data_IF_751928772021
#
_entry.id   IF_751928772021
#
_cell.length_a   1.000
_cell.length_b   1.000
_cell.length_c   1.000
_cell.angle_alpha   90.00
_cell.angle_beta   90.00
_cell.angle_gamma   90.00
#
_symmetry.space_group_name_H-M   'P 1'
#
loop_
_entity.id
_entity.type
_entity.pdbx_description
1 polymer ?
#
# COMPACT_ATOMS: atom_id res chain seq x y z
N UNK A 1 98.90 24.65 30.31
CA UNK A 1 97.40 25.04 30.54
C UNK A 1 96.35 25.06 28.63
N UNK A 2 95.72 23.91 29.02
CA UNK A 2 95.01 23.40 27.89
C UNK A 2 93.86 24.64 27.96
N UNK A 3 92.97 24.39 26.54
CA UNK A 3 92.31 25.41 26.16
C UNK A 3 90.94 23.93 26.01
N UNK A 4 89.76 24.03 26.91
CA UNK A 4 88.73 23.87 26.95
C UNK A 4 87.45 24.11 25.28
N UNK A 5 87.64 23.64 24.68
CA UNK A 5 86.54 23.53 23.44
C UNK A 5 85.16 22.96 23.73
N UNK A 6 84.05 23.64 23.41
CA UNK A 6 83.16 23.23 23.81
C UNK A 6 82.13 22.79 22.69
N UNK A 7 81.49 21.33 23.49
CA UNK A 7 80.73 20.39 22.50
C UNK A 7 79.20 21.10 22.26
N UNK A 8 78.75 21.01 20.48
CA UNK A 8 77.81 21.14 20.05
C UNK A 8 77.10 20.20 20.02
N UNK A 9 76.07 20.30 21.07
CA UNK A 9 74.57 19.47 20.84
C UNK A 9 73.85 19.68 19.88
N UNK A 10 73.53 18.67 18.75
CA UNK A 10 73.02 18.30 17.99
C UNK A 10 71.45 18.11 18.47
N UNK A 11 70.44 18.66 18.41
CA UNK A 11 69.15 18.16 18.52
C UNK A 11 68.43 17.60 17.79
N UNK A 12 68.26 16.50 17.97
CA UNK A 12 67.26 15.64 16.83
C UNK A 12 65.68 16.00 16.98
N UNK A 13 65.26 16.95 15.98
CA UNK A 13 63.83 17.13 16.05
C UNK A 13 62.77 15.93 15.60
N UNK A 14 62.46 15.44 16.31
CA UNK A 14 61.10 14.83 15.95
C UNK A 14 60.14 15.44 15.06
N UNK A 15 59.73 15.04 14.10
CA UNK A 15 58.79 15.66 13.53
C UNK A 15 57.52 14.62 13.42
N UNK A 16 56.55 14.79 14.59
CA UNK A 16 55.40 13.75 14.67
C UNK A 16 54.77 14.00 13.57
N UNK A 17 54.70 13.39 12.14
CA UNK A 17 53.01 13.75 11.28
C UNK A 17 52.32 13.01 11.77
N UNK A 18 51.19 13.41 11.86
CA UNK A 18 49.89 13.38 12.33
C UNK A 18 48.87 12.68 10.93
N UNK A 19 48.99 11.84 10.81
CA UNK A 19 48.01 11.37 9.46
C UNK A 19 46.44 12.04 9.99
N UNK A 20 46.10 12.44 8.99
CA UNK A 20 44.24 12.81 9.50
C UNK A 20 44.40 11.66 8.79
N UNK A 21 43.24 10.94 9.00
CA UNK A 21 42.62 9.98 8.09
C UNK A 21 41.14 10.63 8.00
N UNK A 22 41.06 11.14 6.72
CA UNK A 22 40.30 11.97 6.13
C UNK A 22 39.14 11.06 5.76
N UNK A 23 38.30 10.75 6.78
CA UNK A 23 37.16 9.88 6.75
C UNK A 23 35.41 10.23 5.60
N UNK A 24 35.84 9.44 3.89
CA UNK A 24 34.76 10.45 3.51
C UNK A 24 34.11 9.59 3.48
N UNK A 25 32.94 10.81 4.26
CA UNK A 25 31.18 10.20 4.53
C UNK A 25 31.13 10.19 3.03
N UNK A 26 30.33 9.09 2.18
CA UNK A 26 30.25 8.97 0.63
C UNK A 26 28.77 9.31 1.33
N UNK A 27 27.98 10.55 1.17
CA UNK A 27 26.60 10.48 1.36
C UNK A 27 26.11 8.94 0.70
N UNK A 28 25.45 8.18 0.98
CA UNK A 28 24.85 7.30 0.44
C UNK A 28 23.86 7.69 -0.38
N UNK A 29 23.88 7.62 -2.08
CA UNK A 29 23.05 8.18 -2.70
C UNK A 29 21.68 7.37 -2.44
N UNK A 30 20.80 8.01 -1.74
CA UNK A 30 19.16 7.27 -1.67
C UNK A 30 18.94 7.63 -2.82
N UNK A 31 18.56 5.90 -3.64
CA UNK A 31 17.90 5.65 -5.10
C UNK A 31 16.58 6.34 -4.56
N UNK A 32 16.34 7.22 -5.02
CA UNK A 32 14.70 8.07 -5.14
C UNK A 32 13.64 7.68 -5.68
N UNK A 33 12.41 6.79 -5.40
CA UNK A 33 11.43 6.39 -5.97
C UNK A 33 10.54 7.41 -5.70
N UNK A 34 9.22 6.80 -6.76
CA UNK A 34 8.26 7.44 -7.35
C UNK A 34 7.04 6.75 -6.95
N UNK A 35 7.45 5.74 -5.95
CA UNK A 35 6.07 4.64 -5.58
C UNK A 35 6.16 3.83 -4.62
N UNK A 36 4.88 3.36 -3.81
CA UNK A 36 5.16 2.42 -2.34
C UNK A 36 4.22 1.41 -2.73
N UNK A 37 4.85 0.45 -1.82
CA UNK A 37 3.65 -0.74 -1.59
C UNK A 37 2.60 -0.19 -0.64
N UNK A 38 1.45 -0.33 -0.40
CA UNK A 38 0.78 0.04 0.13
C UNK A 38 0.27 -2.16 0.62
N UNK A 39 0.43 -2.09 2.05
CA UNK A 39 0.11 -3.69 2.58
C UNK A 39 -1.05 -3.71 3.43
N UNK A 40 -2.07 -4.52 3.14
CA UNK A 40 -3.49 -4.74 3.67
C UNK A 40 -3.69 -5.67 5.01
N UNK A 41 -4.02 -5.38 5.66
CA UNK A 41 -3.84 -6.10 6.91
C UNK A 41 -5.62 -6.63 7.43
N UNK A 42 -6.42 -7.24 8.26
CA UNK A 42 -7.57 -6.81 8.93
C UNK A 42 -7.72 -7.30 10.08
N UNK A 43 -7.24 -8.99 10.63
CA UNK A 43 -7.75 -9.70 12.23
C UNK A 43 -5.93 -10.29 12.25
N UNK A 44 -5.72 -10.52 13.39
CA UNK A 44 -4.46 -11.16 13.44
C UNK A 44 -4.84 -11.95 14.63
N UNK A 45 -4.21 -13.29 14.37
CA UNK A 45 -4.05 -14.18 15.13
C UNK A 45 -5.65 -14.89 16.09
N UNK A 46 -6.60 -15.01 15.49
CA UNK A 46 -7.79 -14.91 15.06
C UNK A 46 -8.00 -16.59 14.90
N UNK A 47 -8.43 -17.72 15.46
CA UNK A 47 -8.60 -18.86 15.08
C UNK A 47 -9.56 -19.11 13.82
N UNK A 48 -10.58 -18.14 13.60
CA UNK A 48 -11.43 -18.10 12.85
C UNK A 48 -10.81 -16.97 11.63
N UNK A 49 -11.85 -16.95 10.31
CA UNK A 49 -11.73 -16.36 9.71
C UNK A 49 -10.30 -15.98 8.55
N UNK A 50 -9.63 -17.40 8.37
CA UNK A 50 -8.57 -17.42 7.53
C UNK A 50 -8.31 -16.40 6.33
N UNK A 51 -9.35 -16.34 5.83
CA UNK A 51 -9.18 -14.90 4.49
C UNK A 51 -8.88 -13.37 5.02
N UNK A 52 -9.03 -13.38 5.98
CA UNK A 52 -8.87 -11.90 6.74
C UNK A 52 -8.11 -11.96 7.77
N UNK A 53 -7.47 -12.93 8.67
CA UNK A 53 -7.32 -13.14 9.59
C UNK A 53 -5.55 -13.47 9.08
N UNK A 54 -4.46 -12.83 9.79
CA UNK A 54 -3.25 -13.23 9.41
C UNK A 54 -2.73 -13.87 11.07
N UNK A 55 -2.11 -14.91 10.81
CA UNK A 55 -1.29 -16.00 12.01
C UNK A 55 -0.31 -14.88 12.59
N UNK A 56 -0.19 -14.93 13.93
CA UNK A 56 1.06 -14.00 14.86
C UNK A 56 2.45 -14.26 14.17
N UNK A 57 2.43 -15.77 13.97
CA UNK A 57 4.11 -16.15 13.14
C UNK A 57 4.05 -15.26 12.04
N UNK A 58 3.34 -15.33 11.06
CA UNK A 58 3.31 -14.95 9.77
C UNK A 58 3.73 -13.56 9.96
N UNK A 59 2.56 -12.51 10.99
CA UNK A 59 2.40 -10.93 11.21
C UNK A 59 4.24 -10.90 12.14
N UNK A 60 4.07 -11.37 12.54
CA UNK A 60 6.04 -11.37 13.86
C UNK A 60 7.13 -11.42 12.41
N UNK A 61 6.91 -12.59 11.56
CA UNK A 61 8.07 -13.07 10.50
C UNK A 61 7.68 -11.83 8.92
N UNK A 62 6.69 -11.05 9.50
CA UNK A 62 6.63 -10.15 8.36
C UNK A 62 7.54 -8.38 8.53
N UNK A 63 6.87 -8.05 10.10
CA UNK A 63 7.69 -7.53 11.19
C UNK A 63 8.99 -7.40 10.82
N UNK A 64 9.46 -9.13 11.05
CA UNK A 64 10.91 -8.87 11.56
C UNK A 64 11.58 -8.59 10.01
N UNK A 65 10.83 -8.95 8.53
CA UNK A 65 11.51 -8.07 6.94
C UNK A 65 11.77 -6.91 6.83
N UNK A 66 10.35 -6.33 7.61
CA UNK A 66 10.65 -4.96 7.53
C UNK A 66 11.34 -4.16 8.29
N UNK A 67 12.07 -5.08 9.34
CA UNK A 67 13.14 -4.32 10.13
C UNK A 67 14.02 -4.28 9.86
N UNK A 68 14.47 -4.92 8.39
CA UNK A 68 15.81 -4.48 7.89
C UNK A 68 16.07 -3.22 7.37
N UNK A 69 17.37 -3.08 7.05
CA UNK A 69 17.22 -1.53 6.78
C UNK A 69 17.19 -0.94 5.47
N UNK A 70 16.72 -1.76 4.30
CA UNK A 70 16.62 -1.44 3.04
C UNK A 70 15.01 -1.05 2.95
N UNK A 71 14.15 -1.02 4.08
CA UNK A 71 12.91 -0.91 4.09
C UNK A 71 12.68 0.65 4.85
N UNK A 72 11.71 1.45 4.22
CA UNK A 72 11.05 2.15 4.65
C UNK A 72 9.55 2.31 5.22
N UNK A 73 9.33 1.83 6.33
CA UNK A 73 7.81 2.03 6.51
C UNK A 73 7.60 3.80 6.97
N UNK A 74 6.54 3.98 6.57
CA UNK A 74 6.76 5.57 6.68
C UNK A 74 5.01 5.58 6.37
N UNK A 75 4.40 6.94 7.26
CA UNK A 75 3.03 7.01 7.49
C UNK A 75 2.48 7.26 6.19
N UNK A 76 0.97 6.88 5.50
CA UNK A 76 0.33 6.60 4.56
C UNK A 76 0.35 8.16 3.86
N UNK A 77 -0.58 9.08 5.11
CA UNK A 77 -0.64 10.67 4.05
C UNK A 77 0.81 10.89 3.58
N UNK A 78 1.79 10.76 3.99
CA UNK A 78 3.24 11.64 3.70
C UNK A 78 3.39 10.99 2.57
N UNK A 79 3.44 9.30 2.69
CA UNK A 79 3.99 9.05 0.84
C UNK A 79 2.97 9.44 -0.47
N UNK A 80 1.72 9.22 0.29
CA UNK A 80 0.84 9.86 -0.66
C UNK A 80 0.83 11.23 -1.27
N UNK A 81 1.12 12.24 -0.36
CA UNK A 81 1.63 13.77 -0.45
C UNK A 81 2.71 13.72 -1.23
N UNK A 82 3.66 12.73 -0.92
CA UNK A 82 5.33 12.89 -2.09
C UNK A 82 4.57 12.83 -3.15
N UNK A 83 4.08 11.50 -3.37
CA UNK A 83 3.58 10.66 -4.94
C UNK A 83 2.74 12.18 -5.22
N UNK A 84 1.73 12.49 -4.93
CA UNK A 84 1.06 13.65 -5.79
C UNK A 84 1.69 14.95 -5.89
N UNK A 85 2.95 15.06 -5.53
CA UNK A 85 3.33 16.76 -5.30
C UNK A 85 4.38 16.11 -6.35
N UNK A 86 4.95 15.04 -6.72
CA UNK A 86 5.99 14.41 -7.39
C UNK A 86 7.26 14.58 -6.46
N UNK A 87 7.24 14.73 -5.01
CA UNK A 87 8.53 14.51 -3.89
C UNK A 87 8.91 13.52 -4.18
N UNK A 88 10.52 12.92 -4.20
CA UNK A 88 11.61 11.61 -4.45
C UNK A 88 10.80 10.83 -3.07
N UNK A 89 10.59 9.45 -2.44
CA UNK A 89 10.35 8.61 -1.56
C UNK A 89 11.51 7.88 -1.49
N UNK A 90 12.16 7.38 -0.39
CA UNK A 90 12.91 6.76 -0.35
C UNK A 90 12.67 5.52 -0.58
N UNK A 91 13.60 4.84 -1.50
CA UNK A 91 13.46 3.50 -1.92
C UNK A 91 13.08 2.50 -0.88
N UNK A 92 12.07 1.44 -1.70
CA UNK A 92 11.48 0.42 -0.82
C UNK A 92 10.80 0.81 0.15
N UNK A 93 10.03 2.11 -0.14
CA UNK A 93 8.90 2.51 0.84
C UNK A 93 7.57 1.83 1.34
N UNK A 94 7.18 1.77 2.39
CA UNK A 94 6.19 0.42 2.45
C UNK A 94 4.84 1.43 3.51
N UNK A 95 3.75 1.18 3.26
CA UNK A 95 2.78 1.50 4.51
C UNK A 95 2.16 0.45 4.62
N UNK A 96 1.93 0.56 5.78
CA UNK A 96 0.63 -0.74 6.55
C UNK A 96 -0.62 0.29 6.53
N UNK A 97 -1.47 -0.89 5.90
CA UNK A 97 -3.04 0.06 6.66
C UNK A 97 -3.46 -1.52 7.19
N UNK A 98 -4.22 -1.22 7.18
CA UNK A 98 -5.32 -2.20 8.91
C UNK A 98 -7.42 -1.92 8.29
N UNK A 99 -7.75 -2.78 7.58
CA UNK A 99 -9.36 -2.65 7.80
C UNK A 99 -10.55 -3.05 8.93
N UNK A 100 -11.33 -2.68 8.89
CA UNK A 100 -12.81 -2.65 9.72
C UNK A 100 -12.33 -2.82 11.06
N UNK A 101 -11.12 -2.04 12.25
CA UNK A 101 -11.39 -1.58 13.22
C UNK A 101 -11.47 -3.06 14.28
N UNK A 102 -11.06 -4.73 13.65
CA UNK A 102 -11.28 -5.56 14.95
C UNK A 102 -10.68 -5.44 16.25
N UNK A 103 -11.38 -6.06 17.34
CA UNK A 103 -10.41 -5.76 18.47
C UNK A 103 -9.24 -6.42 18.40
N UNK A 104 -8.63 -7.28 17.60
CA UNK A 104 -7.12 -8.45 17.26
C UNK A 104 -6.42 -7.06 16.81
N UNK A 105 -6.52 -5.91 15.98
CA UNK A 105 -6.06 -5.03 15.93
C UNK A 105 -5.16 -3.93 17.53
N UNK A 106 -6.11 -3.44 18.02
CA UNK A 106 -5.68 -3.37 19.33
C UNK A 106 -4.71 -4.26 20.12
N UNK A 107 -5.27 -5.40 20.46
CA UNK A 107 -4.68 -6.35 21.21
C UNK A 107 -3.74 -6.85 20.72
N UNK A 108 -3.42 -7.29 19.10
CA UNK A 108 -2.09 -7.58 18.54
C UNK A 108 -1.15 -7.03 17.62
N UNK A 109 -1.82 -6.42 17.25
CA UNK A 109 -0.92 -5.34 16.01
C UNK A 109 -0.47 -4.23 16.42
N UNK A 110 -1.45 -3.42 16.83
CA UNK A 110 -0.28 -2.18 17.81
C UNK A 110 0.87 -2.24 18.72
N UNK A 111 0.44 -3.20 19.56
CA UNK A 111 1.70 -3.23 20.54
C UNK A 111 3.18 -3.75 19.54
N UNK A 112 2.87 -4.65 18.34
CA UNK A 112 3.79 -5.40 17.69
C UNK A 112 4.27 -4.19 16.65
N UNK A 113 3.50 -3.68 16.15
CA UNK A 113 3.88 -2.55 15.50
C UNK A 113 4.76 -0.97 16.25
N UNK A 114 3.80 -0.38 17.52
CA UNK A 114 4.58 0.44 18.25
C UNK A 114 5.62 -0.34 18.70
N UNK A 115 6.14 -1.28 19.04
CA UNK A 115 7.45 -1.42 19.56
C UNK A 115 8.60 -1.35 18.50
N UNK A 116 8.17 -1.38 16.95
CA UNK A 116 9.02 -0.92 15.98
C UNK A 116 9.41 0.10 15.38
N UNK A 117 8.41 1.11 15.58
CA UNK A 117 8.17 2.42 15.61
C UNK A 117 7.42 2.73 14.00
N UNK A 118 5.99 1.79 13.92
CA UNK A 118 5.81 1.38 12.29
C UNK A 118 4.42 1.68 12.42
N UNK A 119 4.52 3.02 11.98
CA UNK A 119 3.12 3.83 11.45
C UNK A 119 2.38 2.78 10.97
N UNK A 120 0.93 3.14 10.83
CA UNK A 120 0.04 2.76 9.93
C UNK A 120 -1.22 3.15 9.96
N UNK A 121 -2.09 3.10 9.19
CA UNK A 121 -3.51 3.60 8.79
C UNK A 121 -4.64 2.70 9.31
N UNK A 122 -5.44 3.10 9.76
CA UNK A 122 -7.18 1.91 10.50
C UNK A 122 -7.92 2.70 9.64
N UNK A 123 -8.57 1.71 8.41
CA UNK A 123 -9.91 2.48 7.69
C UNK A 123 -11.32 1.51 8.84
N UNK A 124 -12.10 2.51 8.98
CA UNK A 124 -13.14 2.30 10.03
C UNK A 124 -14.96 2.46 9.66
N UNK A 125 -15.14 1.14 10.04
CA UNK A 125 -16.71 1.35 9.07
C UNK A 125 -17.31 1.60 10.99
N UNK A 126 -17.88 2.73 10.94
CA UNK A 126 -18.70 2.95 12.00
C UNK A 126 -19.48 2.31 12.56
N UNK A 127 -20.14 1.37 11.96
CA UNK A 127 -21.57 0.59 12.89
C UNK A 127 -21.07 -0.46 13.42
N UNK A 128 -19.82 -0.83 13.57
CA UNK A 128 -19.73 -2.31 14.08
C UNK A 128 -19.09 -1.69 15.32
N UNK A 129 -18.58 -0.48 15.45
CA UNK A 129 -17.73 0.60 16.33
C UNK A 129 -19.43 0.75 17.46
N UNK A 130 -20.00 1.37 16.82
CA UNK A 130 -21.08 1.80 17.67
C UNK A 130 -22.07 0.73 18.48
N UNK A 131 -22.27 -0.19 17.66
CA UNK A 131 -23.06 -1.26 18.24
C UNK A 131 -22.79 -1.72 19.14
N UNK A 132 -21.11 -1.74 19.24
CA UNK A 132 -20.35 -2.92 20.16
C UNK A 132 -20.25 -4.25 19.88
N UNK A 133 -20.30 -4.47 18.45
CA UNK A 133 -20.40 -5.96 18.25
C UNK A 133 -19.32 -6.71 18.12
N UNK A 134 -19.45 -7.86 18.72
CA UNK A 134 -18.24 -8.88 19.08
C UNK A 134 -16.66 -9.02 18.32
N UNK A 135 -15.92 -8.81 18.76
CA UNK A 135 -14.74 -8.85 17.60
C UNK A 135 -14.29 -7.23 17.09
N UNK A 136 -15.14 -6.30 17.55
CA UNK A 136 -14.89 -4.75 16.90
C UNK A 136 -14.07 -4.04 18.29
N UNK A 137 -13.33 -3.26 17.83
CA UNK A 137 -12.82 -2.33 18.98
C UNK A 137 -13.94 -1.52 18.96
N UNK A 138 -13.63 -0.37 20.77
CA UNK A 138 -14.76 0.30 20.92
C UNK A 138 -14.14 1.66 20.52
N UNK A 139 -14.65 2.28 20.61
CA UNK A 139 -13.94 3.93 20.05
C UNK A 139 -13.46 4.57 21.17
N UNK A 140 -13.28 4.15 22.73
CA UNK A 140 -11.82 4.80 23.76
C UNK A 140 -10.46 3.69 22.91
N UNK A 141 -10.52 2.46 22.57
CA UNK A 141 -9.58 1.55 21.70
C UNK A 141 -8.67 2.48 20.88
N UNK A 142 -9.76 3.31 19.82
CA UNK A 142 -9.85 3.98 18.06
C UNK A 142 -8.84 4.86 18.68
N UNK A 143 -9.64 5.44 19.97
CA UNK A 143 -9.03 7.01 20.54
C UNK A 143 -7.63 6.88 20.70
N UNK A 144 -7.44 5.68 21.83
CA UNK A 144 -6.17 5.78 21.87
C UNK A 144 -4.92 5.48 20.76
N UNK A 145 -5.08 4.59 19.87
CA UNK A 145 -4.76 4.28 18.42
C UNK A 145 -3.94 5.70 18.16
N UNK A 146 -5.06 6.67 17.76
CA UNK A 146 -5.07 8.14 17.09
C UNK A 146 -4.13 8.75 18.23
N UNK A 147 -4.09 8.70 19.33
CA UNK A 147 -2.96 9.47 20.59
C UNK A 147 -1.95 8.52 20.26
N UNK A 148 -1.62 7.43 19.92
CA UNK A 148 -0.15 6.52 19.98
C UNK A 148 0.35 6.82 18.06
N UNK A 149 -0.72 7.36 17.66
CA UNK A 149 -0.08 8.45 15.81
C UNK A 149 -0.54 7.27 15.08
N UNK A 150 -1.45 6.54 15.40
CA UNK A 150 -2.14 5.68 14.17
C UNK A 150 -3.55 6.69 13.21
N UNK A 151 -2.76 6.77 11.74
CA UNK A 151 -4.26 7.16 11.02
C UNK A 151 -4.83 6.87 11.05
N UNK A 152 -6.33 7.58 10.76
CA UNK A 152 -7.67 7.06 10.89
C UNK A 152 -8.28 7.21 9.40
N UNK A 153 -8.57 6.49 8.84
CA UNK A 153 -9.01 6.44 7.52
C UNK A 153 -10.48 6.07 7.53
N UNK A 154 -11.25 6.17 6.32
CA UNK A 154 -12.63 6.19 6.60
C UNK A 154 -13.24 5.23 6.10
N UNK A 155 -14.03 3.87 6.06
CA UNK A 155 -14.76 2.80 5.40
C UNK A 155 -16.06 2.71 5.52
N UNK A 156 -17.26 3.98 5.25
CA UNK A 156 -18.45 4.22 5.54
C UNK A 156 -18.66 4.26 6.74
N UNK A 157 -20.17 4.09 6.75
CA UNK A 157 -21.06 3.81 8.12
C UNK A 157 -21.23 1.84 8.55
N UNK A 158 -22.21 1.41 7.77
CA UNK A 158 -22.29 0.41 7.55
C UNK A 158 -21.58 -0.66 6.61
N UNK A 159 -20.48 -0.47 6.45
CA UNK A 159 -19.59 -1.03 5.47
C UNK A 159 -20.39 -1.66 4.36
N UNK A 160 -21.11 -0.67 3.84
CA UNK A 160 -21.93 -0.67 2.35
C UNK A 160 -21.31 -1.33 1.39
N UNK A 161 -22.09 -2.56 0.76
CA UNK A 161 -22.04 -2.68 -1.10
C UNK A 161 -22.02 -1.01 -2.10
N UNK A 162 -21.31 0.15 -2.03
CA UNK A 162 -21.25 0.51 -2.59
C UNK A 162 -21.83 1.02 -4.04
N UNK A 163 -21.13 0.02 -4.85
CA UNK A 163 -20.89 -0.21 -6.22
C UNK A 163 -22.78 -0.90 -6.60
N UNK A 164 -23.28 -1.41 -5.32
CA UNK A 164 -24.87 -1.93 -5.35
C UNK A 164 -25.60 -0.87 -4.74
N UNK A 165 -25.42 0.16 -4.39
CA UNK A 165 -26.22 1.09 -3.81
C UNK A 165 -26.74 2.26 -4.47
N UNK A 166 -27.79 3.26 -4.36
CA UNK A 166 -27.79 4.55 -4.83
C UNK A 166 -27.19 5.18 -4.17
N UNK A 167 -26.92 6.41 -5.07
CA UNK A 167 -25.89 7.72 -4.75
C UNK A 167 -26.54 8.96 -3.22
N UNK A 168 -27.69 8.30 -3.41
CA UNK A 168 -27.75 9.11 -2.36
C UNK A 168 -28.25 8.09 -0.82
N UNK A 169 -28.14 7.26 -1.00
CA UNK A 169 -27.84 5.85 -0.10
C UNK A 169 -26.47 5.96 0.19
N UNK A 170 -25.60 6.06 -0.74
CA UNK A 170 -23.92 6.29 -0.07
C UNK A 170 -23.55 7.57 0.37
N UNK A 171 -24.36 8.73 -0.32
CA UNK A 171 -23.89 10.04 0.60
C UNK A 171 -24.46 10.19 1.90
N UNK A 172 -25.58 9.15 2.52
CA UNK A 172 -26.15 9.16 3.92
C UNK A 172 -25.62 8.16 4.49
N UNK A 173 -24.84 7.62 3.92
CA UNK A 173 -24.09 6.67 4.62
C UNK A 173 -22.95 6.91 5.07
N UNK A 174 -21.84 7.52 4.06
CA UNK A 174 -20.65 8.35 4.61
C UNK A 174 -20.98 9.78 5.73
N UNK A 175 -22.06 10.44 5.29
CA UNK A 175 -22.29 11.43 6.28
C UNK A 175 -22.80 11.15 7.53
N UNK A 176 -23.49 9.86 7.69
CA UNK A 176 -23.36 9.13 9.41
C UNK A 176 -22.18 9.24 9.58
N UNK A 177 -21.43 8.47 9.52
CA UNK A 177 -19.68 7.89 9.27
C UNK A 177 -19.00 9.38 9.69
N UNK A 178 -19.36 10.58 9.06
CA UNK A 178 -18.13 11.52 9.17
C UNK A 178 -18.81 12.05 10.17
N UNK A 179 -20.16 12.18 10.82
CA UNK A 179 -20.63 12.70 12.08
C UNK A 179 -19.88 11.94 13.61
N UNK A 180 -19.80 10.70 13.03
CA UNK A 180 -19.30 9.72 14.38
C UNK A 180 -17.94 9.93 14.52
N UNK A 181 -17.22 9.92 13.58
CA UNK A 181 -15.74 10.82 13.28
C UNK A 181 -15.05 12.01 14.17
N UNK A 182 -16.60 12.65 13.66
CA UNK A 182 -16.26 13.98 14.26
C UNK A 182 -16.27 14.02 16.00
N UNK A 183 -17.79 13.24 16.02
CA UNK A 183 -18.10 13.29 17.73
C UNK A 183 -17.13 12.48 18.57
N UNK A 184 -16.67 11.37 18.01
CA UNK A 184 -15.88 10.69 18.71
C UNK A 184 -14.40 10.69 18.53
N UNK A 185 -13.93 11.07 17.64
CA UNK A 185 -12.55 11.58 17.88
C UNK A 185 -12.28 13.10 17.06
N UNK A 186 -12.74 14.20 16.80
CA UNK A 186 -12.58 15.25 16.65
C UNK A 186 -11.82 15.26 15.29
N UNK A 187 -11.91 14.13 14.31
CA UNK A 187 -11.57 14.80 13.03
C UNK A 187 -12.30 14.03 11.94
N UNK A 188 -11.87 14.59 10.71
CA UNK A 188 -12.52 14.24 9.35
C UNK A 188 -11.30 13.72 8.57
N UNK A 189 -11.44 12.07 8.71
CA UNK A 189 -10.25 11.06 7.65
C UNK A 189 -10.68 11.67 6.42
N UNK A 190 -9.76 11.96 5.87
CA UNK A 190 -9.35 11.92 3.94
C UNK A 190 -8.81 11.48 3.44
N UNK A 191 -8.36 9.59 3.79
CA UNK A 191 -8.69 8.44 3.35
C UNK A 191 -9.68 7.78 3.28
N UNK A 192 -10.10 6.68 2.19
CA UNK A 192 -11.06 6.35 1.72
C UNK A 192 -10.79 4.82 1.63
N UNK A 193 -11.27 3.66 1.94
CA UNK A 193 -11.44 2.53 1.37
C UNK A 193 -12.35 2.00 1.19
N UNK A 194 -12.88 1.43 0.38
CA UNK A 194 -14.18 0.94 -0.23
C UNK A 194 -14.18 -0.28 0.47
N UNK A 195 -15.65 -0.27 0.99
CA UNK A 195 -15.85 -1.68 1.28
C UNK A 195 -15.97 -2.61 0.41
N UNK A 196 -15.34 -4.11 0.67
CA UNK A 196 -15.18 -5.19 -0.26
C UNK A 196 -14.10 -4.55 -1.17
N UNK A 197 -13.52 -3.41 -1.84
CA UNK A 197 -12.65 -2.94 -2.54
C UNK A 197 -13.96 -2.50 -3.70
N UNK A 198 -14.82 -2.86 -3.75
CA UNK A 198 -15.77 -2.39 -4.65
C UNK A 198 -16.05 -1.16 -5.39
N UNK A 199 -15.93 -0.72 -6.48
CA UNK A 199 -16.21 0.57 -7.03
C UNK A 199 -16.60 1.09 -8.33
N UNK A 200 -17.45 2.05 -8.49
CA UNK A 200 -17.62 2.01 -9.77
C UNK A 200 -17.15 3.99 -10.09
N UNK A 201 -17.33 4.37 -11.55
CA UNK A 201 -16.92 5.50 -11.92
C UNK A 201 -17.90 6.67 -11.39
N UNK A 202 -19.34 6.05 -10.77
CA UNK A 202 -20.39 7.25 -9.73
C UNK A 202 -19.59 6.94 -8.55
N UNK A 203 -19.07 6.21 -7.73
CA UNK A 203 -18.70 6.15 -5.92
C UNK A 203 -17.66 6.73 -6.47
N UNK A 204 -16.31 6.17 -7.29
CA UNK A 204 -15.05 7.11 -7.13
C UNK A 204 -15.54 8.57 -7.23
N UNK A 205 -16.35 9.07 -8.23
CA UNK A 205 -16.83 10.62 -8.55
C UNK A 205 -17.45 11.30 -7.26
N UNK A 206 -18.81 10.28 -6.33
CA UNK A 206 -18.99 11.26 -5.26
C UNK A 206 -17.63 11.18 -4.25
N UNK A 207 -16.94 9.71 -3.89
CA UNK A 207 -15.66 10.30 -3.21
C UNK A 207 -14.80 11.34 -3.04
N UNK A 208 -14.40 11.84 -4.47
CA UNK A 208 -14.09 13.07 -4.70
C UNK A 208 -14.82 14.19 -4.44
N UNK A 209 -15.99 14.02 -4.42
CA UNK A 209 -16.94 14.91 -4.69
C UNK A 209 -17.03 15.71 -2.98
N UNK A 210 -17.08 14.72 -2.32
CA UNK A 210 -17.36 14.52 -0.89
C UNK A 210 -15.46 15.47 0.35
N UNK A 211 -14.53 15.26 -1.27
CA UNK A 211 -13.40 15.92 -0.47
C UNK A 211 -12.68 15.33 0.10
N UNK A 212 -12.76 13.60 0.22
CA UNK A 212 -11.46 12.50 0.18
C UNK A 212 -10.30 12.93 -0.88
N UNK A 213 -8.99 12.59 -0.22
CA UNK A 213 -7.73 13.17 -0.48
C UNK A 213 -7.40 11.88 -1.94
N UNK A 214 -7.88 10.67 -1.40
CA UNK A 214 -7.18 9.53 -1.95
C UNK A 214 -8.75 7.85 -1.82
N UNK A 215 -8.44 7.33 -2.44
CA UNK A 215 -9.18 5.86 -2.35
C UNK A 215 -8.72 5.19 -2.76
N UNK A 216 -8.86 3.66 -1.49
CA UNK A 216 -8.28 2.31 -1.96
C UNK A 216 -9.10 1.41 -2.46
N UNK A 217 -8.95 0.63 -3.49
CA UNK A 217 -9.68 -0.83 -3.79
C UNK A 217 -8.70 -1.63 -2.83
N UNK A 218 -9.11 -3.40 -3.47
CA UNK A 218 -8.67 -4.01 -3.02
C UNK A 218 -7.94 -5.29 -3.84
N UNK A 219 -7.37 -4.28 -4.75
CA UNK A 219 -6.36 -5.38 -6.16
C UNK A 219 -5.29 -5.28 -5.40
N UNK A 220 -4.10 -6.14 -6.04
CA UNK A 220 -2.50 -5.94 -5.49
C UNK A 220 -2.35 -4.61 -6.82
N UNK A 221 -1.16 -3.96 -6.27
CA UNK A 221 -0.48 -3.34 -6.90
C UNK A 221 0.59 -2.39 -6.26
N UNK A 222 1.50 -1.37 -7.08
CA UNK A 222 2.34 -0.67 -6.81
C UNK A 222 1.82 0.68 -6.68
N UNK A 223 1.15 1.62 -5.48
CA UNK A 223 1.03 2.84 -6.06
C UNK A 223 2.07 3.61 -6.34
N UNK A 224 1.73 4.40 -7.59
CA UNK A 224 2.38 4.69 -8.30
C UNK A 224 1.84 6.54 -9.18
N UNK A 225 2.64 7.61 -9.34
CA UNK A 225 2.06 8.85 -9.41
C UNK A 225 1.11 8.66 -10.58
N UNK A 226 0.90 7.71 -11.53
CA UNK A 226 -0.20 7.57 -12.62
C UNK A 226 -1.32 6.64 -11.94
N UNK A 227 -0.68 6.03 -11.53
CA UNK A 227 -2.34 5.33 -10.29
C UNK A 227 -3.29 6.39 -10.38
N UNK A 228 -4.77 5.55 -10.70
CA UNK A 228 -5.94 6.36 -10.47
C UNK A 228 -5.79 6.71 -8.57
N UNK A 229 -6.02 7.99 -8.18
CA UNK A 229 -5.99 8.34 -7.12
C UNK A 229 -7.61 7.79 -5.88
N UNK A 230 -8.28 7.51 -6.92
CA UNK A 230 -9.85 7.40 -6.24
C UNK A 230 -10.17 6.07 -6.01
N UNK A 231 -8.64 4.99 -6.67
CA UNK A 231 -9.12 3.61 -6.86
C UNK A 231 -7.29 3.07 -6.60
N UNK A 232 -6.65 3.19 -5.61
CA UNK A 232 -5.82 2.79 -5.41
C UNK A 232 -5.18 1.66 -5.29
N UNK A 233 -4.28 0.85 -5.51
CA UNK A 233 -4.15 -0.79 -4.94
C UNK A 233 -3.44 -0.77 -3.55
N UNK A 234 -3.71 -2.22 -3.33
CA UNK A 234 -3.09 -2.54 -1.59
C UNK A 234 -2.42 -4.30 -1.92
N UNK A 235 -1.64 -4.75 -1.57
CA UNK A 235 -1.31 -6.06 -1.53
C UNK A 235 -2.10 -6.70 -0.23
N UNK A 236 -3.18 -7.71 -0.56
CA UNK A 236 -3.75 -8.18 0.56
C UNK A 236 -2.89 -8.93 1.42
N UNK A 237 -2.69 -9.16 2.67
CA UNK A 237 -2.12 -10.40 3.71
C UNK A 237 -3.18 -10.77 4.24
N UNK A 238 -3.21 -12.51 4.44
CA UNK A 238 -4.48 -13.08 5.52
C UNK A 238 -3.42 -14.55 5.62
N UNK A 239 -3.93 -15.21 5.94
CA UNK A 239 -3.37 -16.86 6.10
C UNK A 239 -2.51 -17.15 4.96
N UNK A 240 -3.44 -17.38 3.83
CA UNK A 240 -3.35 -18.11 2.37
C UNK A 240 -2.52 -17.02 1.58
N UNK A 241 -2.35 -15.92 2.39
CA UNK A 241 -1.41 -14.76 1.07
C UNK A 241 -0.45 -14.41 2.12
N UNK A 242 0.04 -14.93 3.64
CA UNK A 242 1.14 -14.04 4.41
C UNK A 242 2.25 -15.35 4.35
N UNK A 243 2.48 -16.08 3.49
CA UNK A 243 4.15 -16.75 3.07
C UNK A 243 4.91 -15.62 3.44
N UNK A 244 5.73 -15.99 4.13
CA UNK A 244 7.03 -14.94 4.12
C UNK A 244 7.82 -15.20 3.02
N UNK A 245 7.89 -16.29 1.72
CA UNK A 245 8.54 -15.90 0.39
C UNK A 245 7.49 -14.85 -0.23
N UNK A 246 6.24 -15.29 -0.38
CA UNK A 246 5.11 -14.33 -0.98
C UNK A 246 5.23 -12.39 0.29
N UNK A 247 4.97 -12.28 0.71
CA UNK A 247 5.93 -11.38 1.60
C UNK A 247 6.95 -10.36 0.90
N UNK A 248 8.04 -10.94 1.17
CA UNK A 248 9.39 -9.77 0.26
C UNK A 248 9.08 -10.10 -0.90
N UNK A 249 8.04 -10.96 -1.65
CA UNK A 249 8.34 -10.81 -3.24
C UNK A 249 7.40 -9.19 -3.67
N UNK A 250 6.17 -9.14 -2.83
CA UNK A 250 5.56 -8.10 -2.97
C UNK A 250 6.06 -6.76 -1.95
N UNK A 251 6.71 -6.72 -0.84
CA UNK A 251 7.68 -5.78 -0.58
C UNK A 251 8.45 -5.74 -1.40
N UNK A 252 9.02 -6.00 -2.01
CA UNK A 252 10.30 -5.49 -3.09
C UNK A 252 9.44 -5.22 -4.30
N UNK A 253 8.38 -5.36 -4.89
CA UNK A 253 7.54 -4.98 -5.87
C UNK A 253 7.74 -3.39 -6.67
N UNK A 254 7.91 -3.36 -7.64
CA UNK A 254 7.80 -2.17 -8.31
C UNK A 254 6.64 -1.91 -9.52
N UNK A 255 6.52 -0.69 -9.62
CA UNK A 255 4.85 -0.34 -10.33
C UNK A 255 5.48 -0.94 -11.77
N UNK A 256 4.12 -1.37 -12.30
CA UNK A 256 4.11 -1.29 -13.99
C UNK A 256 3.04 0.28 -14.23
N UNK A 257 4.46 1.31 -14.77
CA UNK A 257 3.90 2.55 -15.08
C UNK A 257 2.91 2.37 -16.24
N UNK A 258 1.35 2.47 -16.27
CA UNK A 258 0.35 2.64 -17.12
C UNK A 258 -0.39 3.77 -17.60
N UNK A 259 -0.20 4.12 -18.58
CA UNK A 259 -1.58 4.85 -19.34
C UNK A 259 -2.90 4.62 -20.31
N UNK A 260 -3.38 4.80 -20.87
CA UNK A 260 -4.84 4.16 -22.11
C UNK A 260 -5.29 3.57 -21.29
N UNK A 261 -6.11 3.23 -19.84
CA UNK A 261 -6.39 2.35 -19.62
C UNK A 261 -7.70 2.82 -19.96
N UNK A 262 -8.18 1.50 -21.12
CA UNK A 262 -9.46 1.32 -21.49
C UNK A 262 -10.39 0.42 -20.45
N UNK A 263 -11.83 0.69 -20.80
CA UNK A 263 -12.56 0.66 -19.77
C UNK A 263 -12.01 0.50 -18.18
N UNK A 264 -11.77 1.69 -17.79
CA UNK A 264 -11.15 2.14 -16.49
C UNK A 264 -12.59 1.86 -15.83
N UNK A 265 -13.59 1.70 -15.37
CA UNK A 265 -14.33 1.19 -14.88
C UNK A 265 -14.73 -0.13 -14.65
N UNK A 266 -14.64 -0.38 -12.94
CA UNK A 266 -14.28 -1.15 -12.38
C UNK A 266 -15.45 -2.18 -12.28
N UNK A 267 -16.90 -1.59 -12.64
CA UNK A 267 -18.55 -2.08 -12.92
C UNK A 267 -18.61 -2.18 -14.03
N UNK A 268 -17.97 -3.03 -15.36
CA UNK A 268 -18.10 -2.85 -16.65
C UNK A 268 -19.51 -3.38 -16.91
N UNK A 269 -20.12 -2.08 -17.63
CA UNK A 269 -21.61 -2.70 -18.60
C UNK A 269 -21.48 -3.71 -19.36
N UNK A 270 -19.83 -3.80 -20.05
CA UNK A 270 -19.80 -5.28 -21.41
C UNK A 270 -19.17 -6.37 -20.62
N UNK A 271 -19.30 -7.46 -20.72
CA UNK A 271 -18.69 -8.29 -19.91
C UNK A 271 -18.84 -9.73 -21.36
N UNK A 272 -17.30 -10.17 -21.33
CA UNK A 272 -16.44 -9.55 -20.86
C UNK A 272 -16.22 -8.31 -21.20
N UNK A 273 -15.25 -7.61 -19.98
CA UNK A 273 -14.92 -6.17 -20.48
C UNK A 273 -14.01 -5.96 -21.54
N UNK A 274 -14.09 -5.16 -22.50
CA UNK A 274 -12.73 -4.90 -23.25
C UNK A 274 -11.65 -4.31 -21.94
N UNK A 275 -9.92 -4.67 -22.07
CA UNK A 275 -9.42 -4.59 -21.13
C UNK A 275 -8.08 -3.81 -21.64
N UNK A 276 -7.61 -2.83 -21.92
CA UNK A 276 -6.00 -2.56 -22.34
C UNK A 276 -5.58 -1.93 -21.86
N UNK A 277 -4.10 -1.37 -21.80
CA UNK A 277 -3.23 -0.54 -21.35
C UNK A 277 -2.16 -0.20 -22.08
N UNK A 278 -1.47 0.59 -21.53
CA UNK A 278 -0.24 1.52 -22.66
C UNK A 278 0.44 1.32 -21.50
N UNK A 279 1.99 0.48 -21.82
CA UNK A 279 3.40 0.20 -20.62
C UNK A 279 4.12 1.78 -20.95
N UNK A 280 4.77 2.17 -20.19
CA UNK A 280 5.70 3.36 -20.16
C UNK A 280 6.38 3.01 -20.81
N UNK A 281 6.97 3.73 -22.07
CA UNK A 281 8.05 3.79 -22.86
C UNK A 281 9.23 3.12 -21.98
N UNK A 282 9.70 3.68 -20.96
CA UNK A 282 11.01 3.45 -20.31
C UNK A 282 11.26 2.23 -19.67
N UNK A 283 10.19 0.93 -19.92
CA UNK A 283 10.23 -0.34 -20.29
C UNK A 283 9.66 -0.41 -21.39
N UNK A 284 11.09 -1.46 -21.92
CA UNK A 284 11.89 -1.55 -22.83
C UNK A 284 11.11 -3.19 -23.42
N UNK A 285 11.52 -4.45 -22.98
CA UNK A 285 10.68 -5.90 -23.00
C UNK A 285 10.02 -5.97 -22.33
N UNK A 286 8.79 -6.31 -23.04
CA UNK A 286 7.37 -6.77 -22.32
C UNK A 286 7.03 -8.38 -22.80
N UNK A 287 8.25 -8.23 -23.45
CA UNK A 287 7.93 -10.13 -23.74
C UNK A 287 7.48 -10.77 -22.60
N UNK A 288 7.61 -10.74 -21.54
CA UNK A 288 7.40 -11.65 -20.26
C UNK A 288 6.34 -10.96 -19.68
N UNK A 289 5.98 -10.03 -19.88
CA UNK A 289 4.31 -9.60 -19.35
C UNK A 289 3.27 -10.73 -19.20
N UNK A 290 2.81 -11.34 -18.16
CA UNK A 290 1.79 -11.91 -17.69
C UNK A 290 0.43 -11.67 -17.56
N UNK A 291 -0.48 -11.75 -17.66
CA UNK A 291 -1.61 -11.52 -16.64
C UNK A 291 -2.48 -12.70 -16.32
N UNK A 292 -2.97 -12.42 -14.79
CA UNK A 292 -3.80 -13.50 -14.53
C UNK A 292 -5.09 -13.06 -14.08
N UNK A 293 -6.11 -13.90 -14.25
CA UNK A 293 -7.45 -13.20 -13.84
C UNK A 293 -7.95 -14.28 -12.60
N UNK A 294 -8.39 -14.26 -11.65
CA UNK A 294 -8.71 -14.45 -9.93
C UNK A 294 -9.25 -15.86 -10.54
N UNK A 295 -10.13 -16.50 -11.39
CA UNK A 295 -11.25 -17.28 -11.48
C UNK A 295 -10.89 -17.84 -13.12
N UNK A 296 -10.15 -17.59 -13.97
CA UNK A 296 -10.43 -17.91 -15.08
C UNK A 296 -8.65 -18.31 -15.24
N UNK A 297 -7.75 -17.94 -14.38
CA UNK A 297 -6.33 -18.59 -14.35
C UNK A 297 -5.24 -17.42 -15.32
N UNK A 298 -4.44 -18.29 -15.84
CA UNK A 298 -3.82 -16.64 -16.68
C UNK A 298 -4.40 -16.54 -17.88
N UNK A 299 -4.26 -15.01 -18.42
CA UNK A 299 -5.65 -14.74 -19.59
C UNK A 299 -4.65 -14.69 -20.31
N UNK A 300 -5.04 -14.38 -21.90
CA UNK A 300 -4.14 -13.62 -22.92
C UNK A 300 -3.77 -12.34 -23.06
N UNK A 301 -2.67 -11.69 -22.80
CA UNK A 301 -2.03 -10.40 -22.75
C UNK A 301 -1.42 -10.88 -24.15
N UNK A 302 -1.94 -9.20 -25.13
CA UNK A 302 -1.74 -9.58 -26.43
C UNK A 302 -0.99 -7.99 -26.69
N UNK A 303 0.50 -7.83 -27.32
CA UNK A 303 1.14 -7.07 -27.30
C UNK A 303 0.45 -6.31 -28.89
N UNK A 304 -0.04 -5.20 -28.98
CA UNK A 304 -0.09 -4.30 -30.42
C UNK A 304 0.93 -3.48 -30.28
N UNK A 305 1.38 -3.39 -31.34
CA UNK A 305 2.85 -2.49 -31.67
C UNK A 305 3.77 -2.71 -30.83
N UNK A 306 4.58 -1.70 -29.85
CA UNK A 306 5.68 -1.87 -29.02
C UNK A 306 5.09 -1.90 -27.71
N UNK A 307 4.05 -1.22 -27.07
CA UNK A 307 3.88 -0.68 -25.81
C UNK A 307 2.12 -0.55 -25.07
N UNK A 308 1.27 -1.19 -26.17
CA UNK A 308 -0.13 -1.51 -25.91
C UNK A 308 -0.16 -2.99 -25.86
N UNK A 309 -0.84 -3.19 -24.89
CA UNK A 309 -1.21 -4.76 -24.23
C UNK A 309 -2.85 -4.38 -24.00
N UNK A 310 -3.40 -5.86 -25.21
CA UNK A 310 -5.02 -5.71 -24.76
C UNK A 310 -4.88 -7.72 -24.10
N UNK A 311 -5.53 -7.22 -22.84
CA UNK A 311 -6.14 -8.58 -22.26
C UNK A 311 -7.67 -9.11 -22.51
N UNK A 312 -7.31 -10.18 -22.95
CA UNK A 312 -8.44 -10.91 -23.60
C UNK A 312 -8.84 -12.17 -22.63
N UNK A 313 -10.25 -12.19 -22.29
CA UNK A 313 -10.71 -12.98 -21.29
C UNK A 313 -11.61 -14.23 -22.13
N UNK A 314 -11.38 -15.49 -21.67
CA UNK A 314 -11.52 -16.38 -22.38
C UNK A 314 -13.06 -16.56 -22.48
N UNK A 315 -14.00 -16.39 -21.61
CA UNK A 315 -15.11 -16.29 -21.02
C UNK A 315 -15.61 -15.01 -20.63
N UNK A 316 -17.00 -14.79 -20.46
CA UNK A 316 -17.38 -13.97 -19.31
C UNK A 316 -17.17 -13.84 -18.09
N UNK A 317 -17.31 -12.76 -16.80
CA UNK A 317 -16.78 -12.77 -15.79
C UNK A 317 -18.12 -13.30 -14.72
N UNK A 318 -17.66 -14.05 -14.16
CA UNK A 318 -19.12 -14.08 -12.92
C UNK A 318 -19.28 -13.08 -12.54
N UNK A 319 -20.35 -12.93 -12.06
CA UNK A 319 -21.13 -12.27 -10.41
C UNK A 319 -20.51 -12.05 -9.52
N UNK A 320 -20.46 -11.07 -8.75
CA UNK A 320 -19.55 -10.76 -7.69
C UNK A 320 -18.09 -9.92 -8.48
N UNK A 321 -17.22 -10.20 -7.10
CA UNK A 321 -15.69 -9.63 -7.07
C UNK A 321 -14.98 -10.69 -7.75
N UNK A 322 -13.73 -10.41 -8.79
CA UNK A 322 -12.92 -10.56 -9.27
C UNK A 322 -11.50 -9.54 -9.59
N UNK A 323 -10.46 -10.00 -9.97
CA UNK A 323 -9.28 -9.46 -10.08
C UNK A 323 -8.38 -10.08 -11.23
N UNK A 324 -7.95 -9.20 -11.73
CA UNK A 324 -6.60 -9.10 -12.58
C UNK A 324 -5.04 -8.33 -12.20
N UNK A 325 -4.28 -9.56 -12.45
CA UNK A 325 -3.01 -9.04 -11.89
C UNK A 325 -1.82 -9.09 -13.02
N UNK A 326 -1.37 -8.01 -13.70
CA UNK A 326 -0.44 -8.53 -14.67
C UNK A 326 0.95 -7.83 -14.28
N UNK A 327 1.77 -8.74 -14.30
CA UNK A 327 3.45 -8.66 -13.61
C UNK A 327 4.65 -9.05 -14.86
N UNK A 328 5.59 -8.47 -14.38
CA UNK A 328 6.51 -8.09 -15.59
C UNK A 328 7.51 -8.37 -14.50
N UNK A 329 9.01 -9.26 -14.85
CA UNK A 329 10.45 -9.47 -14.36
C UNK A 329 10.39 -8.02 -14.75
N UNK A 330 11.52 -7.40 -13.70
CA UNK A 330 12.22 -5.82 -13.42
C UNK A 330 13.32 -5.93 -12.83
N UNK A 331 14.27 -4.79 -12.60
CA UNK A 331 15.56 -4.82 -12.17
C UNK A 331 16.47 -6.04 -10.84
N UNK A 332 17.03 -6.45 -10.59
CA UNK A 332 17.41 -6.88 -9.73
C UNK A 332 16.74 -7.80 -8.87
N UNK A 333 16.00 -8.82 -9.72
CA UNK A 333 14.82 -10.03 -9.20
C UNK A 333 13.50 -9.27 -8.70
N UNK A 334 13.28 -7.79 -9.20
CA UNK A 334 12.12 -7.24 -8.63
C UNK A 334 10.97 -7.94 -9.56
N UNK A 335 9.54 -7.90 -8.75
CA UNK A 335 8.53 -8.07 -10.00
C UNK A 335 7.96 -6.52 -10.46
N UNK A 336 7.19 -6.05 -11.41
CA UNK A 336 6.33 -5.07 -11.68
C UNK A 336 5.19 -5.70 -11.51
N UNK A 337 4.18 -4.53 -11.16
CA UNK A 337 3.07 -5.49 -10.61
C UNK A 337 1.78 -4.39 -10.31
N UNK A 338 1.00 -4.64 -11.30
CA UNK A 338 -0.17 -3.48 -12.00
C UNK A 338 -1.37 -4.51 -11.94
N UNK A 339 -2.66 -4.43 -10.90
CA UNK A 339 -3.88 -5.13 -10.63
C UNK A 339 -4.89 -4.00 -10.89
N UNK A 340 -6.18 -5.14 -10.93
CA UNK A 340 -7.25 -4.14 -11.16
C UNK A 340 -8.42 -5.61 -10.44
N UNK A 341 -9.52 -4.62 -9.91
CA UNK A 341 -10.54 -5.52 -9.44
C UNK A 341 -11.96 -5.42 -10.04
N UNK A 342 -12.39 -6.05 -10.95
CA UNK A 342 -13.84 -5.81 -11.46
C UNK A 342 -14.90 -5.92 -10.33
N UNK A 343 -16.02 -5.62 -10.49
CA UNK A 343 -17.84 -6.17 -9.73
C UNK A 343 -18.67 -5.84 -10.80
N UNK A 344 -19.06 -7.40 -11.08
CA UNK A 344 -19.75 -7.52 -12.23
C UNK A 344 -21.56 -7.71 -10.78
N UNK A 345 -22.29 -7.17 -11.56
CA UNK A 345 -23.47 -7.24 -10.33
C UNK A 345 -24.20 -8.53 -11.11
N UNK A 346 -24.94 -8.96 -9.88
CA UNK A 346 -25.68 -9.95 -10.09
C UNK A 346 -26.59 -9.61 -10.65
N UNK A 347 -27.38 -9.82 -12.73
CA UNK A 347 -28.19 -9.91 -13.06
C UNK A 347 -29.48 -9.50 -12.63
N UNK A 348 -30.68 -8.80 -12.51
CA UNK A 348 -31.73 -8.80 -11.96
C UNK A 348 -32.77 -9.84 -12.06
#
# INVERSE_FOLDING_TARGET
MPQLRPQRNRGRAFVSICAAVIWNLFPAIAVAADSAVVLRYHRFGESEHAQTNIRLDQFDAHLAELSKDKYNVLPLPEILKAIKSGEPLPAFTVAITIDDAFKSVFAEAAPRLKSRGFPFTLFVSTRAVERGSPGYMKWDQIRKLTEDGATIGHQTHSHLHMARSGRDAVLSDIKTANERFQKELGIMPKLFAYPYGEADLSTMATIKEMGFAFAFGQHSGVVHRTSEPYFLPRFPLSEDYGSEARFRLIANALPLPLTDITARNPAPKRNPPPFGFTVNRSIQDLSRLNCYHSKQGKVRAELLGTHRIEVRFPTTLNPGRSRLNCTLPGPNGRWRWFGWQYFIPNKP
#
